data_IF_179329016809
#
_entry.id   IF_179329016809
#
_cell.length_a   1.000
_cell.length_b   1.000
_cell.length_c   1.000
_cell.angle_alpha   90.00
_cell.angle_beta   90.00
_cell.angle_gamma   90.00
#
_symmetry.space_group_name_H-M   'P 1'
#
loop_
_entity.id
_entity.type
_entity.pdbx_description
1 polymer ?
#
# COMPACT_ATOMS: atom_id res chain seq x y z
N UNK A 1 -5.38 -7.18 8.11
CA UNK A 1 -6.04 -7.59 7.54
C UNK A 1 -6.33 -7.53 6.35
N UNK A 2 -6.76 -8.71 5.39
CA UNK A 2 -7.39 -7.79 3.85
C UNK A 2 -8.62 -6.93 4.47
N UNK A 3 -8.21 -5.74 3.47
CA UNK A 3 -9.20 -4.76 3.35
C UNK A 3 -9.88 -4.60 1.88
N UNK A 4 -9.29 -5.04 0.92
CA UNK A 4 -9.33 -4.83 -0.09
C UNK A 4 -9.08 -6.42 -1.28
N UNK A 5 -10.14 -6.66 -2.18
CA UNK A 5 -9.81 -7.69 -2.93
C UNK A 5 -10.57 -7.43 -4.69
N UNK A 6 -10.08 -7.35 -5.50
CA UNK A 6 -10.47 -7.26 -6.73
C UNK A 6 -9.47 -8.31 -8.04
N UNK A 7 -10.34 -9.17 -8.54
CA UNK A 7 -10.12 -10.35 -9.06
C UNK A 7 -8.79 -10.80 -8.33
N UNK A 8 -7.48 -11.08 -9.01
CA UNK A 8 -6.32 -11.55 -8.45
C UNK A 8 -5.39 -10.56 -7.17
N UNK A 9 -5.92 -9.24 -7.45
CA UNK A 9 -5.30 -8.72 -6.55
C UNK A 9 -6.00 -8.04 -4.78
N UNK A 10 -5.04 -7.94 -4.15
CA UNK A 10 -5.49 -7.74 -2.88
C UNK A 10 -4.62 -6.34 -2.06
N UNK A 11 -5.76 -5.92 -0.88
CA UNK A 11 -5.01 -4.53 -0.72
C UNK A 11 -4.91 -5.27 1.04
N UNK A 12 -3.97 -5.40 2.12
CA UNK A 12 -3.59 -5.58 3.16
C UNK A 12 -3.49 -4.40 3.93
N UNK A 13 -3.54 -4.25 5.24
CA UNK A 13 -3.33 -3.60 6.06
C UNK A 13 -2.78 -3.20 7.46
N UNK A 14 -2.18 -3.54 7.79
CA UNK A 14 -1.71 -3.44 9.61
C UNK A 14 -1.47 -2.21 10.34
N UNK A 15 -1.87 -1.64 11.11
CA UNK A 15 -1.83 -0.32 12.03
C UNK A 15 -0.57 -0.94 13.01
N UNK A 16 0.41 0.16 12.48
CA UNK A 16 1.48 0.43 13.56
C UNK A 16 1.56 1.13 14.85
N UNK A 17 2.65 1.10 15.56
CA UNK A 17 3.21 2.18 15.96
C UNK A 17 2.76 3.79 15.85
N UNK A 18 2.39 4.63 16.38
CA UNK A 18 2.24 6.11 16.40
C UNK A 18 1.01 6.26 14.78
N UNK A 19 0.39 5.20 14.58
CA UNK A 19 -0.80 5.61 13.77
C UNK A 19 -0.22 4.91 12.45
N UNK A 20 1.28 4.85 12.28
CA UNK A 20 1.43 4.78 10.90
C UNK A 20 0.89 3.17 10.24
N UNK A 21 0.82 2.93 8.79
CA UNK A 21 0.30 1.63 8.24
C UNK A 21 1.22 0.71 8.01
N UNK A 22 0.99 -0.02 7.62
CA UNK A 22 2.02 -0.90 6.79
C UNK A 22 1.05 -1.96 5.42
N UNK A 23 1.34 -1.34 4.15
CA UNK A 23 0.48 -1.54 3.24
C UNK A 23 0.91 -2.76 2.55
N UNK A 24 0.53 -3.73 2.29
CA UNK A 24 0.71 -4.72 1.33
C UNK A 24 -0.03 -4.70 -0.11
N UNK A 25 0.21 -4.57 -1.33
CA UNK A 25 -0.40 -4.81 -2.12
C UNK A 25 -0.10 -5.70 -2.77
N UNK A 26 -0.90 -7.38 -2.53
CA UNK A 26 -0.65 -8.72 -3.25
C UNK A 26 -1.61 -8.71 -4.71
N UNK A 27 -0.43 -9.15 -5.51
CA UNK A 27 -0.90 -10.46 -6.47
C UNK A 27 -0.86 -11.41 -6.55
N UNK A 28 -1.89 -12.20 -6.27
CA UNK A 28 -2.05 -13.58 -6.68
C UNK A 28 -2.18 -14.34 -7.87
N UNK A 29 -2.23 -13.50 -8.82
CA UNK A 29 -2.49 -13.66 -10.32
C UNK A 29 -1.26 -14.06 -10.97
N UNK A 30 -1.61 -14.17 -12.22
CA UNK A 30 -0.68 -14.81 -13.36
C UNK A 30 0.26 -13.84 -13.92
N UNK A 31 -0.34 -12.70 -14.04
CA UNK A 31 -0.16 -11.86 -15.02
C UNK A 31 0.13 -10.31 -14.45
N UNK A 32 1.05 -9.46 -14.57
CA UNK A 32 1.41 -7.92 -13.95
C UNK A 32 -0.15 -7.56 -13.76
N UNK A 33 -0.42 -6.97 -12.41
CA UNK A 33 -1.17 -5.75 -12.13
C UNK A 33 -1.38 -4.92 -11.60
N UNK A 34 -1.97 -4.05 -12.22
CA UNK A 34 -1.93 -2.49 -11.03
C UNK A 34 -2.63 -2.44 -10.32
N UNK A 35 -2.22 -2.53 -9.02
CA UNK A 35 -3.40 -2.56 -7.60
C UNK A 35 -3.18 -1.23 -6.65
N UNK A 36 -4.36 -0.27 -6.69
CA UNK A 36 -4.62 1.05 -6.14
C UNK A 36 -5.26 0.87 -4.76
N UNK A 37 -4.97 1.62 -3.65
CA UNK A 37 -5.84 1.68 -2.50
C UNK A 37 -5.08 3.16 -2.39
N UNK A 38 -6.01 3.89 -1.18
CA UNK A 38 -6.03 4.97 -0.60
C UNK A 38 -5.44 5.09 0.71
N UNK A 39 -4.65 6.25 1.29
CA UNK A 39 -4.82 6.56 2.53
C UNK A 39 -5.44 6.60 3.42
N UNK A 40 -6.62 7.05 2.74
CA UNK A 40 -7.95 6.99 3.68
C UNK A 40 -8.57 5.56 3.86
N UNK A 41 -8.58 4.63 2.88
CA UNK A 41 -8.83 3.36 2.79
C UNK A 41 -8.01 2.61 3.64
N UNK A 42 -6.48 2.83 4.21
CA UNK A 42 -5.96 2.26 4.85
C UNK A 42 -6.02 2.99 6.33
N UNK A 43 -6.89 3.66 6.54
CA UNK A 43 -7.24 4.06 7.69
C UNK A 43 -6.40 5.06 8.23
N UNK A 44 -5.22 6.15 7.35
CA UNK A 44 -4.28 7.15 7.65
C UNK A 44 -4.91 7.96 8.41
N UNK A 45 -4.63 9.05 8.93
CA UNK A 45 -5.55 10.04 9.34
C UNK A 45 -5.34 11.10 8.26
N UNK A 46 -5.84 12.37 8.15
CA UNK A 46 -6.46 12.87 7.28
C UNK A 46 -4.88 13.86 7.27
N UNK A 47 -4.26 14.10 6.20
CA UNK A 47 -3.13 14.71 6.48
C UNK A 47 -2.57 15.54 4.90
N UNK A 48 -1.75 16.46 4.78
CA UNK A 48 -1.56 17.48 3.23
C UNK A 48 -0.82 16.27 2.72
N UNK A 49 0.14 15.25 3.16
CA UNK A 49 0.48 14.65 2.24
C UNK A 49 1.00 13.40 3.18
N UNK A 50 1.52 12.51 2.71
CA UNK A 50 2.18 10.78 2.95
C UNK A 50 3.30 10.12 2.40
N UNK A 51 3.77 10.04 3.41
CA UNK A 51 5.00 9.53 2.89
C UNK A 51 4.79 7.63 2.60
N UNK A 52 5.43 7.30 1.50
CA UNK A 52 5.69 5.64 1.16
C UNK A 52 6.71 5.55 1.35
N UNK A 53 6.98 4.74 2.21
CA UNK A 53 8.57 3.87 1.99
C UNK A 53 8.28 2.16 1.91
N UNK A 54 8.88 2.10 0.35
CA UNK A 54 9.06 0.73 0.25
C UNK A 54 9.68 -0.17 1.05
N UNK A 55 9.81 -0.97 1.73
CA UNK A 55 10.50 -1.58 2.95
C UNK A 55 11.24 -2.95 2.23
N UNK A 56 10.80 -2.68 0.85
CA UNK A 56 11.86 -4.03 0.38
C UNK A 56 13.01 -3.34 -0.45
N UNK A 57 12.48 -2.03 -1.36
CA UNK A 57 13.18 -1.56 -1.99
C UNK A 57 14.42 -0.42 -1.32
N UNK A 58 13.99 -0.49 0.32
CA UNK A 58 14.46 0.72 0.61
C UNK A 58 14.17 2.17 0.29
N UNK A 59 13.76 2.67 -0.79
CA UNK A 59 13.03 4.14 -1.05
C UNK A 59 11.68 4.46 -0.19
N UNK A 60 11.90 5.92 -0.48
CA UNK A 60 10.43 6.50 -0.24
C UNK A 60 10.38 7.53 -0.90
N UNK A 61 8.60 7.89 -1.05
CA UNK A 61 8.31 8.67 -1.89
C UNK A 61 6.93 9.46 -1.62
N UNK A 62 6.76 10.77 -1.63
CA UNK A 62 5.92 11.46 -1.17
C UNK A 62 4.67 11.53 -2.11
N UNK A 63 3.45 11.17 -1.49
CA UNK A 63 1.68 10.96 -2.30
C UNK A 63 0.91 12.03 -1.37
N UNK A 64 -0.13 12.92 -2.19
CA UNK A 64 -1.41 13.37 -1.96
C UNK A 64 -2.33 12.39 -1.16
N UNK A 65 -1.97 10.89 -1.41
CA UNK A 65 -3.23 10.03 -0.91
C UNK A 65 -3.21 8.86 -1.42
N UNK A 66 -3.04 9.01 -2.71
CA UNK A 66 -3.12 7.24 -3.55
C UNK A 66 -1.23 6.65 -3.41
N UNK A 67 -1.92 5.39 -3.63
CA UNK A 67 -0.82 4.53 -3.28
C UNK A 67 -0.95 3.47 -4.05
N UNK A 68 -0.59 3.14 -5.63
CA UNK A 68 -0.25 2.12 -6.35
C UNK A 68 1.06 1.40 -6.74
N UNK A 69 1.01 0.96 -7.44
CA UNK A 69 2.03 -0.09 -8.08
C UNK A 69 1.25 -1.21 -8.73
N UNK A 70 3.15 -0.88 -9.97
CA UNK A 70 2.50 -2.34 -10.97
C UNK A 70 3.00 -3.20 -10.10
N UNK A 71 2.55 -5.04 -10.03
CA UNK A 71 2.87 -5.61 -9.06
C UNK A 71 3.07 -7.42 -9.86
N UNK A 72 4.50 -7.48 -10.16
CA UNK A 72 4.65 -8.88 -11.02
C UNK A 72 3.65 -9.67 -10.49
N UNK A 73 3.19 -10.98 -11.60
CA UNK A 73 2.44 -12.15 -10.92
C UNK A 73 3.49 -13.09 -9.62
N UNK A 74 2.27 -13.39 -8.65
CA UNK A 74 2.87 -13.82 -7.69
C UNK A 74 3.10 -13.28 -6.93
N UNK A 75 3.36 -11.97 -6.48
CA UNK A 75 4.16 -10.89 -6.44
C UNK A 75 3.43 -9.60 -5.20
N UNK A 76 4.42 -9.30 -4.51
CA UNK A 76 3.82 -8.11 -3.39
C UNK A 76 5.24 -6.72 -3.30
N UNK A 77 4.22 -5.89 -3.00
CA UNK A 77 5.00 -5.01 -2.27
C UNK A 77 4.57 -4.48 -1.27
N UNK A 78 5.60 -4.42 -0.33
CA UNK A 78 5.18 -3.83 1.41
C UNK A 78 5.57 -2.44 1.64
N UNK A 79 4.71 -1.64 1.86
CA UNK A 79 5.21 0.04 2.12
C UNK A 79 4.83 0.26 3.50
N UNK A 80 5.67 1.29 4.21
CA UNK A 80 4.88 1.48 5.38
C UNK A 80 4.50 3.57 4.97
N UNK A 81 3.37 3.60 5.41
CA UNK A 81 2.69 4.86 5.19
C UNK A 81 2.52 5.06 6.06
N UNK A 82 2.57 6.84 6.35
CA UNK A 82 2.88 7.68 7.47
C UNK A 82 2.07 9.39 6.58
N UNK A 83 1.14 10.14 7.63
CA UNK A 83 0.96 10.95 7.74
C UNK A 83 2.02 12.00 7.71
N UNK A 84 2.41 13.15 6.83
CA UNK A 84 2.67 13.95 7.45
C UNK A 84 2.10 15.22 7.86
#
# INVERSE_FOLDING_TARGET
TAIDHKGAGQVWCRRLERGHRAVALLNRGPRPLRITTSARKVGLRRAKAYELQDLWAHTAKKTTGVITAVVPPHSAVLYRATSL
#
